data_IF_390589519715
#
_entry.id   IF_390589519715
#
_cell.length_a   1.000
_cell.length_b   1.000
_cell.length_c   1.000
_cell.angle_alpha   90.00
_cell.angle_beta   90.00
_cell.angle_gamma   90.00
#
_symmetry.space_group_name_H-M   'P 1'
#
loop_
_entity.id
_entity.type
_entity.pdbx_description
1 polymer ?
2 water ?
#
# COMPACT_ATOMS: atom_id res chain seq x y z
N UNK A 4 -5.05 14.21 3.54
CA UNK A 4 -6.40 13.86 3.12
C UNK A 4 -7.10 13.00 4.17
N UNK A 5 -8.43 12.92 4.10
CA UNK A 5 -9.20 12.13 5.05
C UNK A 5 -9.38 10.72 4.53
N UNK A 6 -9.03 9.72 5.34
CA UNK A 6 -9.20 8.32 4.93
C UNK A 6 -10.15 7.63 5.93
N UNK A 7 -11.22 7.01 5.43
CA UNK A 7 -12.20 6.30 6.25
C UNK A 7 -12.01 4.79 6.12
N UNK A 8 -11.37 4.19 7.14
CA UNK A 8 -11.04 2.78 7.14
C UNK A 8 -12.10 1.92 7.79
N UNK A 9 -12.33 0.72 7.21
CA UNK A 9 -13.32 -0.24 7.70
C UNK A 9 -12.78 -1.64 7.60
N UNK A 10 -13.30 -2.51 8.46
CA UNK A 10 -12.90 -3.91 8.40
C UNK A 10 -12.08 -4.34 9.59
N UNK A 11 -11.61 -5.57 9.54
CA UNK A 11 -10.77 -6.15 10.59
C UNK A 11 -11.51 -7.21 11.37
N UNK A 12 -11.03 -7.47 12.57
CA UNK A 12 -11.71 -8.43 13.44
C UNK A 12 -10.96 -9.70 13.69
N UNK A 13 -11.67 -10.65 14.30
CA UNK A 13 -11.11 -11.94 14.67
C UNK A 13 -11.51 -12.94 13.62
N UNK A 14 -10.55 -13.78 13.22
CA UNK A 14 -10.81 -14.74 12.18
C UNK A 14 -9.97 -15.97 12.44
N UNK A 15 -10.48 -17.19 12.09
CA UNK A 15 -9.70 -18.40 12.30
C UNK A 15 -8.67 -18.57 11.18
N UNK A 16 -7.56 -19.29 11.47
CA UNK A 16 -6.50 -19.56 10.48
C UNK A 16 -7.11 -20.20 9.22
N UNK A 17 -6.70 -19.72 8.05
CA UNK A 17 -7.25 -20.12 6.76
C UNK A 17 -8.38 -19.24 6.26
N UNK A 18 -8.92 -18.40 7.15
CA UNK A 18 -10.02 -17.51 6.86
C UNK A 18 -9.62 -16.33 6.00
N UNK A 19 -10.61 -15.47 5.75
CA UNK A 19 -10.53 -14.34 4.86
C UNK A 19 -11.16 -13.11 5.51
N UNK A 20 -10.59 -11.95 5.23
CA UNK A 20 -11.11 -10.67 5.69
C UNK A 20 -10.90 -9.64 4.58
N UNK A 21 -11.80 -8.66 4.49
CA UNK A 21 -11.63 -7.59 3.49
C UNK A 21 -11.57 -6.26 4.18
N UNK A 22 -10.49 -5.49 3.93
CA UNK A 22 -10.38 -4.14 4.51
C UNK A 22 -10.70 -3.14 3.44
N UNK A 23 -11.28 -1.99 3.82
CA UNK A 23 -11.56 -0.94 2.83
C UNK A 23 -11.10 0.41 3.36
N UNK A 24 -10.86 1.34 2.46
CA UNK A 24 -10.38 2.66 2.81
C UNK A 24 -10.99 3.63 1.79
N UNK A 25 -11.93 4.47 2.23
CA UNK A 25 -12.60 5.43 1.35
C UNK A 25 -11.95 6.82 1.50
N UNK A 26 -11.66 7.49 0.38
CA UNK A 26 -11.05 8.83 0.44
C UNK A 26 -11.98 9.88 -0.14
N UNK A 33 -1.60 13.25 -3.39
CA UNK A 33 -1.75 12.09 -2.50
C UNK A 33 -2.49 10.96 -3.21
N UNK A 34 -2.01 10.57 -4.40
CA UNK A 34 -2.67 9.56 -5.22
C UNK A 34 -2.20 8.11 -5.05
N UNK A 35 -1.05 7.84 -4.41
CA UNK A 35 -0.60 6.46 -4.25
C UNK A 35 -1.31 5.90 -2.98
N UNK A 36 -1.87 4.70 -3.02
CA UNK A 36 -2.51 4.09 -1.83
C UNK A 36 -1.76 2.84 -1.37
N UNK A 37 -1.59 2.70 -0.07
CA UNK A 37 -0.86 1.57 0.49
C UNK A 37 -1.49 1.06 1.76
N UNK A 38 -1.34 -0.24 2.02
CA UNK A 38 -1.82 -0.82 3.26
C UNK A 38 -0.57 -1.17 4.03
N UNK A 39 -0.53 -0.84 5.30
CA UNK A 39 0.61 -1.15 6.16
C UNK A 39 0.08 -1.97 7.35
N UNK A 40 0.96 -2.68 8.03
CA UNK A 40 0.53 -3.38 9.24
C UNK A 40 1.60 -3.27 10.27
N UNK A 41 1.19 -3.26 11.52
CA UNK A 41 2.14 -3.21 12.62
C UNK A 41 1.82 -4.41 13.49
N UNK A 42 2.63 -5.46 13.37
CA UNK A 42 2.47 -6.68 14.16
C UNK A 42 2.87 -6.38 15.64
N UNK A 43 2.40 -7.19 16.60
CA UNK A 43 2.71 -6.93 18.01
C UNK A 43 4.20 -6.87 18.27
N UNK A 44 4.65 -5.75 18.84
CA UNK A 44 6.07 -5.55 19.18
C UNK A 44 6.95 -5.28 17.97
N UNK A 45 6.34 -4.98 16.81
CA UNK A 45 7.10 -4.72 15.58
C UNK A 45 6.82 -3.27 15.06
N UNK A 46 7.45 -2.89 13.93
CA UNK A 46 7.28 -1.58 13.31
C UNK A 46 6.11 -1.62 12.32
N UNK A 47 5.60 -0.44 11.90
CA UNK A 47 4.53 -0.35 10.90
C UNK A 47 5.18 -0.51 9.54
N UNK A 48 4.91 -1.64 8.87
CA UNK A 48 5.53 -2.10 7.62
C UNK A 48 4.59 -2.19 6.44
N UNK A 49 5.07 -1.89 5.24
CA UNK A 49 4.25 -1.94 4.03
C UNK A 49 3.84 -3.38 3.73
N UNK A 50 2.56 -3.56 3.36
CA UNK A 50 1.97 -4.85 3.02
C UNK A 50 1.67 -4.91 1.51
N UNK A 51 1.01 -3.86 1.00
CA UNK A 51 0.63 -3.82 -0.41
C UNK A 51 0.39 -2.39 -0.85
N UNK A 52 0.60 -2.09 -2.12
CA UNK A 52 0.38 -0.75 -2.64
C UNK A 52 -0.13 -0.77 -4.08
N UNK A 53 -0.86 0.27 -4.47
CA UNK A 53 -1.48 0.31 -5.79
C UNK A 53 -1.44 1.73 -6.37
N UNK A 54 -1.25 1.84 -7.70
CA UNK A 54 -1.21 3.14 -8.35
C UNK A 54 -2.62 3.72 -8.52
N UNK A 55 -2.73 5.03 -8.80
CA UNK A 55 -4.00 5.74 -8.98
C UNK A 55 -4.88 5.23 -10.14
N UNK A 56 -4.43 4.22 -10.87
CA UNK A 56 -5.23 3.59 -11.92
C UNK A 56 -5.45 2.08 -11.67
N UNK A 57 -4.55 1.45 -10.92
CA UNK A 57 -4.70 0.04 -10.56
C UNK A 57 -3.82 -0.96 -11.30
N UNK A 58 -3.17 -0.52 -12.36
CA UNK A 58 -2.31 -1.37 -13.18
C UNK A 58 -1.04 -1.81 -12.48
N UNK A 59 -0.53 -0.97 -11.58
CA UNK A 59 0.68 -1.30 -10.84
C UNK A 59 0.34 -1.66 -9.41
N UNK A 60 0.86 -2.80 -8.95
CA UNK A 60 0.70 -3.28 -7.59
C UNK A 60 2.07 -3.67 -7.01
N UNK A 61 2.16 -3.63 -5.70
CA UNK A 61 3.36 -4.02 -4.99
C UNK A 61 2.91 -4.81 -3.78
N UNK A 62 3.59 -5.92 -3.48
CA UNK A 62 3.26 -6.72 -2.30
C UNK A 62 4.51 -7.13 -1.57
N UNK A 63 4.44 -7.19 -0.24
CA UNK A 63 5.51 -7.75 0.56
C UNK A 63 5.48 -9.26 0.29
N UNK A 64 6.67 -9.87 0.22
CA UNK A 64 6.75 -11.28 -0.13
C UNK A 64 5.98 -12.19 0.82
N UNK A 65 5.84 -11.79 2.09
CA UNK A 65 5.13 -12.57 3.11
C UNK A 65 3.62 -12.69 2.84
N UNK A 66 3.06 -11.82 2.00
CA UNK A 66 1.63 -11.86 1.67
C UNK A 66 1.37 -12.21 0.19
N UNK A 67 2.42 -12.29 -0.67
CA UNK A 67 2.20 -12.62 -2.08
C UNK A 67 1.45 -13.92 -2.27
N UNK A 68 0.46 -13.93 -3.15
CA UNK A 68 -0.35 -15.11 -3.40
C UNK A 68 -1.53 -15.25 -2.45
N UNK A 69 -1.57 -14.45 -1.38
CA UNK A 69 -2.63 -14.53 -0.40
C UNK A 69 -3.45 -13.24 -0.33
N UNK A 70 -2.78 -12.07 -0.39
CA UNK A 70 -3.51 -10.81 -0.31
C UNK A 70 -3.60 -10.17 -1.68
N UNK A 71 -4.67 -9.41 -1.90
CA UNK A 71 -4.87 -8.74 -3.18
C UNK A 71 -5.34 -7.31 -2.90
N UNK A 72 -4.60 -6.34 -3.42
CA UNK A 72 -5.00 -4.94 -3.27
C UNK A 72 -5.74 -4.54 -4.57
N UNK A 73 -6.88 -3.89 -4.42
CA UNK A 73 -7.68 -3.45 -5.58
C UNK A 73 -8.31 -2.08 -5.31
N UNK A 74 -8.81 -1.41 -6.36
CA UNK A 74 -9.45 -0.12 -6.19
C UNK A 74 -10.83 -0.12 -6.90
N UNK A 75 -11.73 0.76 -6.46
CA UNK A 75 -13.00 0.99 -7.12
C UNK A 75 -13.07 2.51 -7.26
N UNK A 76 -12.72 3.04 -8.46
CA UNK A 76 -12.66 4.49 -8.64
C UNK A 76 -13.98 5.20 -8.49
N UNK A 77 -15.10 4.59 -8.90
CA UNK A 77 -16.41 5.24 -8.76
C UNK A 77 -16.79 5.47 -7.29
N UNK A 78 -16.27 4.62 -6.37
CA UNK A 78 -16.47 4.70 -4.93
C UNK A 78 -15.31 5.38 -4.18
N UNK A 79 -14.22 5.76 -4.88
CA UNK A 79 -13.02 6.36 -4.28
C UNK A 79 -12.47 5.48 -3.15
N UNK A 80 -12.53 4.16 -3.35
CA UNK A 80 -12.14 3.22 -2.31
C UNK A 80 -11.08 2.20 -2.73
N UNK A 81 -10.09 1.94 -1.84
CA UNK A 81 -9.04 0.93 -2.00
C UNK A 81 -9.37 -0.22 -1.01
N UNK A 82 -9.15 -1.45 -1.41
CA UNK A 82 -9.47 -2.63 -0.65
C UNK A 82 -8.26 -3.49 -0.48
N UNK A 83 -8.23 -4.26 0.60
CA UNK A 83 -7.21 -5.26 0.80
C UNK A 83 -8.00 -6.54 1.08
N UNK A 84 -7.96 -7.46 0.13
CA UNK A 84 -8.60 -8.76 0.29
C UNK A 84 -7.56 -9.68 0.87
N UNK A 85 -7.77 -10.15 2.10
CA UNK A 85 -6.81 -10.98 2.82
C UNK A 85 -7.28 -12.43 2.90
N UNK A 86 -6.72 -13.29 2.07
CA UNK A 86 -7.11 -14.70 2.07
C UNK A 86 -6.03 -15.56 2.70
N UNK A 87 -6.35 -16.82 3.05
CA UNK A 87 -5.42 -17.80 3.63
C UNK A 87 -4.67 -17.22 4.81
N UNK A 88 -5.43 -16.56 5.69
CA UNK A 88 -4.85 -15.87 6.83
C UNK A 88 -4.13 -16.80 7.76
N UNK A 89 -3.04 -16.35 8.30
CA UNK A 89 -2.21 -17.11 9.21
C UNK A 89 -2.09 -16.34 10.51
N UNK A 90 -1.81 -17.02 11.65
CA UNK A 90 -1.60 -16.27 12.91
C UNK A 90 -0.55 -15.16 12.77
N UNK A 91 0.48 -15.37 11.89
CA UNK A 91 1.51 -14.38 11.58
C UNK A 91 0.97 -13.05 11.01
N UNK A 92 -0.25 -13.06 10.48
CA UNK A 92 -0.88 -11.85 9.93
C UNK A 92 -1.58 -10.98 10.97
N UNK A 93 -1.58 -11.39 12.23
CA UNK A 93 -2.16 -10.63 13.33
C UNK A 93 -1.40 -9.31 13.46
N UNK A 94 -2.12 -8.20 13.40
CA UNK A 94 -1.50 -6.89 13.37
C UNK A 94 -2.58 -5.81 13.34
N UNK A 95 -2.19 -4.54 13.55
CA UNK A 95 -3.08 -3.42 13.34
C UNK A 95 -2.78 -2.96 11.93
N UNK A 96 -3.80 -2.88 11.07
CA UNK A 96 -3.63 -2.55 9.66
C UNK A 96 -4.08 -1.13 9.39
N UNK A 97 -3.31 -0.41 8.57
CA UNK A 97 -3.62 0.98 8.26
C UNK A 97 -3.59 1.22 6.77
N UNK A 98 -4.52 2.04 6.26
CA UNK A 98 -4.38 2.49 4.87
C UNK A 98 -3.64 3.83 4.88
N UNK A 99 -2.94 4.12 3.80
CA UNK A 99 -2.12 5.31 3.69
C UNK A 99 -2.22 5.88 2.27
N UNK A 100 -2.35 7.19 2.16
CA UNK A 100 -2.41 7.86 0.87
C UNK A 100 -1.23 8.82 0.84
N UNK A 101 -0.34 8.74 -0.18
CA UNK A 101 0.79 9.67 -0.23
C UNK A 101 1.02 10.22 -1.62
N UNK A 102 1.52 11.45 -1.68
CA UNK A 102 1.75 12.16 -2.92
C UNK A 102 2.91 11.56 -3.72
N UNK A 103 2.98 11.89 -5.00
CA UNK A 103 4.03 11.40 -5.88
C UNK A 103 5.43 11.71 -5.38
N UNK A 104 5.63 12.92 -4.87
CA UNK A 104 6.94 13.35 -4.37
C UNK A 104 7.51 12.49 -3.26
N UNK A 105 6.62 11.90 -2.41
CA UNK A 105 6.99 11.08 -1.26
C UNK A 105 7.84 9.88 -1.62
N UNK A 106 7.50 9.17 -2.71
CA UNK A 106 8.23 7.99 -3.19
C UNK A 106 9.69 8.27 -3.48
N UNK A 107 9.97 9.50 -3.91
CA UNK A 107 11.26 9.94 -4.38
C UNK A 107 12.08 10.71 -3.35
N UNK A 108 11.72 10.63 -2.07
CA UNK A 108 12.51 11.24 -1.01
C UNK A 108 13.67 10.32 -0.66
N UNK A 109 14.79 10.90 -0.27
CA UNK A 109 15.97 10.15 0.13
C UNK A 109 16.70 9.49 -1.01
N UNK A 110 17.83 8.86 -0.69
CA UNK A 110 18.66 8.20 -1.67
C UNK A 110 18.31 6.72 -1.75
N UNK A 111 17.42 6.36 -2.65
CA UNK A 111 17.07 4.95 -2.84
C UNK A 111 17.27 4.50 -4.26
N UNK A 112 17.61 3.24 -4.40
CA UNK A 112 17.77 2.63 -5.70
C UNK A 112 19.06 2.92 -6.42
N UNK A 113 19.02 2.63 -7.73
CA UNK A 113 20.15 2.75 -8.65
C UNK A 113 20.12 4.06 -9.39
N UNK A 114 21.29 4.55 -9.80
CA UNK A 114 21.38 5.82 -10.51
C UNK A 114 22.17 5.75 -11.82
N UNK A 115 21.68 6.46 -12.81
CA UNK A 115 22.40 6.61 -14.07
C UNK A 115 23.50 7.65 -13.87
N UNK A 116 24.42 7.74 -14.83
CA UNK A 116 25.50 8.72 -14.77
C UNK A 116 24.84 10.05 -15.07
N UNK A 117 25.08 11.05 -14.24
CA UNK A 117 24.48 12.37 -14.46
C UNK A 117 24.92 13.00 -15.76
N UNK A 118 24.03 13.74 -16.40
CA UNK A 118 24.39 14.47 -17.62
C UNK A 118 24.06 15.93 -17.45
N UNK A 119 24.99 16.78 -17.89
CA UNK A 119 24.73 18.22 -17.80
C UNK A 119 23.80 18.67 -18.91
N UNK A 120 22.80 19.46 -18.57
CA UNK A 120 21.92 20.13 -19.51
C UNK A 120 22.11 21.61 -19.24
N UNK A 121 22.50 22.40 -20.25
CA UNK A 121 22.66 23.84 -20.07
C UNK A 121 21.80 24.54 -21.08
N UNK A 122 20.92 25.41 -20.61
CA UNK A 122 20.01 26.13 -21.49
C UNK A 122 20.45 27.59 -21.52
N UNK A 123 20.96 28.03 -22.68
CA UNK A 123 21.47 29.39 -22.82
C UNK A 123 20.36 30.38 -23.18
N UNK A 124 20.47 31.64 -22.71
CA UNK A 124 19.43 32.62 -22.99
C UNK A 124 19.48 33.04 -24.46
N UNK A 125 18.28 33.23 -25.08
CA UNK A 125 18.04 33.65 -26.47
C UNK A 125 19.24 34.27 -27.20
#
# INVERSE_FOLDING_TARGET
>A
MAQVQLVESGGGLVQAGGSLRLSCAASGRTFRNYYMGWFRQAPGKERDIVAAISWSGGSTYYADSVKGRFTISRDNAKNTVYLQMNSLKPEDTAVYYCNARSGGSAWQGDFGSWGQGTQVTVSSHHHHHH
#
